data_IF_199782259031
#
_entry.id   IF_199782259031
#
_cell.length_a   1.000
_cell.length_b   1.000
_cell.length_c   1.000
_cell.angle_alpha   90.00
_cell.angle_beta   90.00
_cell.angle_gamma   90.00
#
_symmetry.space_group_name_H-M   'P 1'
#
loop_
_entity.id
_entity.type
_entity.pdbx_description
1 polymer ?
#
# COMPACT_ATOMS: atom_id res chain seq x y z
N UNK A 1 -3.08 -8.48 -1.63
CA UNK A 1 -2.99 -9.17 -0.27
C UNK A 1 -1.31 -9.14 -0.51
N UNK A 2 -1.48 -8.36 0.99
CA UNK A 2 0.00 -8.30 1.48
C UNK A 2 0.67 -8.98 1.96
N UNK A 3 1.59 -9.66 2.97
CA UNK A 3 2.15 -10.43 4.00
C UNK A 3 3.10 -11.63 3.54
N UNK A 4 4.26 -11.82 4.56
CA UNK A 4 4.87 -12.52 4.18
C UNK A 4 4.37 -14.20 4.33
N UNK A 5 3.75 -14.67 5.01
CA UNK A 5 2.46 -15.62 5.26
C UNK A 5 1.08 -15.97 5.25
N UNK A 6 0.80 -16.88 4.61
CA UNK A 6 -0.18 -16.72 3.99
C UNK A 6 -1.32 -16.79 5.07
N UNK A 7 -3.05 -16.76 5.53
CA UNK A 7 -3.79 -16.42 6.51
C UNK A 7 -3.94 -17.45 7.68
N UNK A 8 -4.27 -18.51 6.05
CA UNK A 8 -4.62 -20.12 6.82
C UNK A 8 -3.22 -20.86 7.84
N UNK A 9 -2.04 -20.06 7.04
CA UNK A 9 -0.91 -20.95 7.89
C UNK A 9 -0.95 -20.40 9.62
N UNK A 10 -0.98 -18.65 9.51
CA UNK A 10 -0.74 -18.19 10.71
C UNK A 10 -1.95 -18.66 11.58
N UNK A 11 -3.28 -18.56 11.19
CA UNK A 11 -4.15 -19.29 12.12
C UNK A 11 -4.09 -20.58 12.37
N UNK A 12 -3.31 -20.84 11.27
CA UNK A 12 -2.81 -22.41 12.53
C UNK A 12 -1.85 -22.38 13.58
N UNK A 13 -1.10 -21.21 13.46
CA UNK A 13 -0.01 -21.21 14.17
C UNK A 13 -0.25 -20.52 15.41
N UNK A 14 -1.49 -19.51 15.19
CA UNK A 14 -1.38 -18.92 16.94
C UNK A 14 -3.23 -19.49 17.21
N UNK A 15 -3.57 -20.17 16.78
CA UNK A 15 -4.95 -20.69 17.12
C UNK A 15 -6.28 -19.93 17.07
N UNK A 16 -5.80 -18.59 16.71
CA UNK A 16 -7.23 -17.52 16.56
C UNK A 16 -7.59 -17.45 15.54
N UNK A 17 -8.79 -16.90 14.84
CA UNK A 17 -9.35 -16.09 13.79
C UNK A 17 -8.37 -14.78 13.63
N UNK A 18 -8.37 -14.38 12.55
CA UNK A 18 -7.34 -13.00 11.76
C UNK A 18 -8.71 -11.90 12.07
N UNK A 19 -8.10 -10.91 11.96
CA UNK A 19 -8.87 -9.94 11.95
C UNK A 19 -9.62 -9.39 10.61
N UNK A 20 -10.76 -9.32 10.57
CA UNK A 20 -11.11 -8.17 9.56
C UNK A 20 -10.36 -7.59 8.53
N UNK A 21 -10.35 -8.16 7.31
CA UNK A 21 -8.90 -7.13 6.23
C UNK A 21 -7.72 -7.54 6.96
N UNK A 22 -7.38 -8.43 7.56
CA UNK A 22 -6.08 -8.75 7.41
C UNK A 22 -5.77 -8.67 5.94
N UNK A 23 -4.07 -8.34 5.59
CA UNK A 23 -2.82 -8.40 4.56
C UNK A 23 -4.26 -7.80 3.58
N UNK A 24 -5.09 -6.67 3.82
CA UNK A 24 -5.50 -6.03 2.39
C UNK A 24 -4.57 -4.47 2.60
N UNK A 25 -4.79 -3.93 1.82
CA UNK A 25 -3.57 -2.70 1.55
C UNK A 25 -4.08 -1.32 2.85
N UNK A 26 -5.75 -1.17 2.86
CA UNK A 26 -6.07 -0.57 4.35
C UNK A 26 -5.73 -0.96 5.33
N UNK A 27 -5.73 -2.53 5.34
CA UNK A 27 -5.63 -2.65 6.95
C UNK A 27 -4.02 -2.71 7.32
N UNK A 28 -3.20 -2.39 6.08
CA UNK A 28 -1.36 -2.23 6.17
C UNK A 28 -1.34 -0.80 6.54
N UNK A 29 -2.28 0.04 5.93
CA UNK A 29 -2.19 1.42 6.18
C UNK A 29 -2.76 1.69 7.09
N UNK A 30 -4.03 1.13 8.06
CA UNK A 30 -4.20 1.80 9.22
C UNK A 30 -2.98 1.19 10.63
N UNK A 31 -2.34 0.16 10.34
CA UNK A 31 -1.26 -0.50 10.60
C UNK A 31 0.41 0.89 10.84
N UNK A 32 0.80 1.27 9.59
CA UNK A 32 1.13 2.24 9.49
C UNK A 32 2.87 0.92 8.17
N UNK A 33 2.21 0.32 8.10
CA UNK A 33 2.88 -0.80 6.90
C UNK A 33 3.20 -0.12 5.67
N UNK A 34 1.99 0.52 4.81
CA UNK A 34 2.07 1.21 3.95
C UNK A 34 1.51 2.43 3.70
N UNK A 35 2.20 3.25 3.23
CA UNK A 35 2.49 5.31 3.18
C UNK A 35 0.84 5.41 2.21
N UNK A 36 0.68 4.72 1.66
CA UNK A 36 -0.67 5.47 0.34
C UNK A 36 -1.08 4.12 -0.26
N UNK A 37 -2.64 3.94 -0.40
CA UNK A 37 -2.99 3.21 -1.17
C UNK A 37 -3.99 4.11 -1.92
N UNK A 38 -3.46 3.69 -3.53
CA UNK A 38 -3.84 4.31 -4.71
C UNK A 38 -4.77 3.97 -5.89
N UNK A 39 -5.87 4.53 -6.12
CA UNK A 39 -6.77 4.25 -7.10
C UNK A 39 -6.01 3.72 -8.27
N UNK A 40 -5.97 2.28 -9.18
CA UNK A 40 -5.12 2.24 -10.56
C UNK A 40 -5.15 2.87 -11.33
N UNK A 41 -5.96 4.11 -11.63
CA UNK A 41 -6.17 5.31 -12.55
C UNK A 41 -5.08 6.40 -11.99
N UNK A 42 -4.85 6.37 -11.01
CA UNK A 42 -3.85 7.32 -10.39
C UNK A 42 -2.48 6.86 -10.21
N UNK A 43 -2.50 5.66 -10.49
CA UNK A 43 -0.67 5.05 -9.66
C UNK A 43 0.20 5.78 -10.45
N UNK A 44 0.27 6.05 -12.21
CA UNK A 44 1.14 6.54 -13.26
C UNK A 44 1.61 8.31 -12.62
N UNK A 45 0.59 9.27 -12.37
CA UNK A 45 0.43 10.02 -11.96
C UNK A 45 1.41 10.50 -10.31
N UNK A 46 0.75 9.30 -9.45
CA UNK A 46 1.32 9.53 -8.07
C UNK A 46 2.99 8.71 -7.85
N UNK A 47 2.82 7.98 -8.80
CA UNK A 47 4.42 7.42 -9.25
C UNK A 47 5.34 8.85 -9.73
N UNK A 48 5.04 9.33 -10.65
CA UNK A 48 5.68 10.54 -11.31
C UNK A 48 6.04 11.55 -10.12
N UNK A 49 5.06 11.34 -9.43
CA UNK A 49 5.03 13.33 -8.33
C UNK A 49 6.53 12.31 -7.50
N UNK A 50 6.14 11.12 -6.86
CA UNK A 50 6.98 10.67 -5.91
C UNK A 50 8.28 10.61 -6.52
N UNK A 51 8.70 10.07 -7.97
CA UNK A 51 9.90 10.22 -8.26
C UNK A 51 10.87 11.50 -8.62
N UNK A 52 9.93 12.57 -8.97
CA UNK A 52 10.44 13.94 -9.61
C UNK A 52 11.05 14.26 -7.95
N UNK A 53 10.12 13.68 -7.17
CA UNK A 53 10.52 14.23 -5.40
C UNK A 53 12.10 13.67 -4.73
N UNK A 54 12.05 12.78 -5.18
CA UNK A 54 12.74 11.81 -4.83
C UNK A 54 14.05 12.05 -5.83
N UNK A 55 14.17 12.55 -6.99
CA UNK A 55 15.19 12.83 -7.46
C UNK A 55 15.17 14.32 -7.82
N UNK A 56 14.74 14.89 -7.29
CA UNK A 56 15.03 16.99 -6.94
C UNK A 56 14.25 17.68 -8.38
N UNK A 57 13.66 16.57 -9.15
CA UNK A 57 13.25 16.87 -10.23
C UNK A 57 11.87 18.11 -9.89
N UNK A 58 11.70 19.22 -10.47
CA UNK A 58 10.40 20.62 -10.74
C UNK A 58 9.14 19.53 -10.44
N UNK A 59 8.75 19.95 -10.04
CA UNK A 59 6.45 19.32 -10.07
C UNK A 59 6.56 19.67 -11.38
N UNK A 60 5.48 18.43 -11.79
CA UNK A 60 5.05 18.31 -12.91
C UNK A 60 4.09 19.39 -13.31
N UNK A 61 4.16 20.18 -14.14
CA UNK A 61 3.76 21.41 -14.75
C UNK A 61 2.07 21.19 -14.76
N UNK A 62 1.53 21.49 -13.97
CA UNK A 62 -0.29 20.87 -13.62
C UNK A 62 -0.29 21.37 -15.83
N UNK A 63 -0.57 20.66 -16.40
CA UNK A 63 -1.35 20.53 -18.20
C UNK A 63 -2.55 21.24 -17.80
N UNK A 64 -2.78 22.69 -18.28
CA UNK A 64 -4.22 22.62 -18.51
C UNK A 64 -5.66 22.12 -19.23
#
# INVERSE_FOLDING_TARGET
MVGFAGPRVIKQTIGQDLPEGFQTAEFLLEHGMVDAVVPRSHLADTTATLLRMMLRLPSAEVAD
#
